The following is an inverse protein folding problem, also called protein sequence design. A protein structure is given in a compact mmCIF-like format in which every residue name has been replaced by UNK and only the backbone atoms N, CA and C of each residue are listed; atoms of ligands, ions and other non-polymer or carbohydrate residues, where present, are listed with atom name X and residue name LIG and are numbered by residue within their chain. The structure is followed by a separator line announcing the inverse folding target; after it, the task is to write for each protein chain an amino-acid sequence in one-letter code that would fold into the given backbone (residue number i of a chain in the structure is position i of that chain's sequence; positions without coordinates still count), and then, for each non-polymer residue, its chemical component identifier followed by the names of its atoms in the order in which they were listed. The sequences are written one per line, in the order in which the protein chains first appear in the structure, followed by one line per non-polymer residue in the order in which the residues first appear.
data_IF_690742261097
#
_entry.id   IF_690742261097
#
_cell.length_a   1.000
_cell.length_b   1.000
_cell.length_c   1.000
_cell.angle_alpha   90.00
_cell.angle_beta   90.00
_cell.angle_gamma   90.00
#
_symmetry.space_group_name_H-M   'P 1'
#
loop_
_entity.id
_entity.type
_entity.pdbx_description
1 polymer ?
#
# COMPACT_ATOMS: atom_id res chain seq x y z
N UNK A 1 8.83 12.42 -6.88
CA UNK A 1 8.27 11.74 -5.68
C UNK A 1 7.08 12.66 -5.12
N UNK A 2 5.75 11.96 -5.17
CA UNK A 2 4.43 12.07 -5.31
C UNK A 2 3.63 11.37 -3.49
N UNK A 3 2.62 12.12 -3.36
CA UNK A 3 2.29 11.72 -1.58
C UNK A 3 0.87 11.72 -1.80
N UNK A 4 0.31 10.69 -2.19
CA UNK A 4 -1.30 10.29 -3.08
C UNK A 4 -2.35 10.71 -1.17
N UNK A 5 -1.96 10.22 -0.42
CA UNK A 5 -2.40 10.10 0.80
C UNK A 5 -3.05 8.66 0.93
N UNK A 6 -4.44 8.62 1.62
CA UNK A 6 -4.81 7.80 1.83
C UNK A 6 -6.05 7.09 0.11
N UNK A 7 -5.52 5.82 0.05
CA UNK A 7 -5.95 5.56 -1.30
C UNK A 7 -7.48 4.34 -1.38
N UNK A 8 -8.56 5.13 -1.06
CA UNK A 8 -9.93 4.55 -1.06
C UNK A 8 -10.83 3.59 -2.10
N UNK A 9 -10.53 4.61 -2.93
CA UNK A 9 -11.15 4.07 -4.49
C UNK A 9 -9.93 3.57 -5.38
N UNK A 10 -10.69 3.37 -6.18
CA UNK A 10 -10.00 2.66 -7.85
C UNK A 10 -9.27 3.41 -8.43
N UNK A 11 -10.14 4.79 -8.64
CA UNK A 11 -9.62 6.05 -9.18
C UNK A 11 -8.15 6.75 -8.77
N UNK A 12 -8.11 6.79 -7.24
CA UNK A 12 -6.84 7.01 -6.56
C UNK A 12 -5.70 6.00 -6.77
N UNK A 13 -6.47 4.73 -6.69
CA UNK A 13 -4.93 3.71 -7.05
C UNK A 13 -4.55 4.02 -7.79
N UNK A 14 -5.10 4.37 -9.26
CA UNK A 14 -5.09 4.18 -10.54
C UNK A 14 -4.21 5.20 -10.80
N UNK A 15 -4.55 6.19 -10.46
CA UNK A 15 -3.39 7.10 -10.55
C UNK A 15 -1.79 6.79 -9.95
N UNK A 16 -2.12 6.07 -8.71
CA UNK A 16 -1.27 5.98 -8.08
C UNK A 16 0.00 5.07 -8.70
N UNK A 17 -0.53 4.08 -9.33
CA UNK A 17 0.02 3.30 -10.18
C UNK A 17 0.65 3.63 -11.72
N UNK A 18 -0.33 4.06 -12.36
CA UNK A 18 0.33 5.15 -13.46
C UNK A 18 0.96 5.97 -13.34
N UNK A 19 1.42 6.83 -12.09
CA UNK A 19 2.36 7.80 -11.17
C UNK A 19 3.30 6.73 -11.05
N UNK A 20 3.59 5.50 -10.50
CA UNK A 20 4.34 4.89 -10.47
C UNK A 20 5.28 4.22 -11.84
N UNK A 21 4.54 3.67 -12.79
CA UNK A 21 5.06 3.17 -13.84
C UNK A 21 5.25 4.17 -14.66
N UNK A 22 4.97 6.07 -14.70
CA UNK A 22 6.15 6.51 -15.48
C UNK A 22 7.42 7.12 -14.85
N UNK A 23 7.79 6.52 -13.78
CA UNK A 23 9.13 6.70 -13.25
C UNK A 23 8.83 7.41 -11.92
N UNK A 24 7.95 7.86 -11.39
CA UNK A 24 7.74 8.44 -9.76
C UNK A 24 7.80 7.62 -8.50
N UNK A 25 8.79 7.95 -7.39
CA UNK A 25 8.58 7.52 -6.39
C UNK A 25 7.02 8.13 -5.79
N UNK A 26 5.96 7.10 -5.66
CA UNK A 26 4.81 7.48 -5.16
C UNK A 26 4.53 6.84 -3.71
N UNK A 27 4.33 7.46 -2.92
CA UNK A 27 4.02 7.60 -1.09
C UNK A 27 2.31 6.92 -1.26
N UNK A 28 1.66 6.17 -0.44
CA UNK A 28 0.42 6.08 -0.49
C UNK A 28 -0.13 5.32 0.99
N UNK A 29 -1.02 5.50 1.41
CA UNK A 29 -1.47 4.72 2.44
C UNK A 29 -2.78 4.40 2.71
N UNK A 30 -3.23 2.82 3.32
CA UNK A 30 -4.18 2.67 3.45
C UNK A 30 -4.70 1.80 4.77
N UNK A 31 -5.52 1.51 4.80
CA UNK A 31 -6.16 1.00 6.45
C UNK A 31 -6.18 -0.72 5.95
N UNK A 32 -5.34 -1.31 6.56
CA UNK A 32 -4.63 -2.35 6.03
C UNK A 32 -3.65 -2.67 7.58
N UNK A 33 -4.03 -4.08 7.86
CA UNK A 33 -3.04 -5.04 9.19
C UNK A 33 -1.40 -5.48 8.89
N UNK A 34 -1.25 -5.61 7.30
CA UNK A 34 -0.51 -6.45 6.71
C UNK A 34 -0.23 -6.07 5.68
N UNK A 35 1.09 -6.71 5.33
CA UNK A 35 1.55 -6.17 3.79
C UNK A 35 0.61 -7.17 2.49
N UNK A 36 0.48 -8.95 3.33
CA UNK A 36 -0.40 -9.36 1.98
C UNK A 36 -2.07 -8.70 1.59
N UNK A 37 -2.43 -7.84 2.88
CA UNK A 37 -3.93 -7.21 2.88
C UNK A 37 -3.69 -6.28 2.34
N UNK A 38 -2.81 -5.59 2.12
CA UNK A 38 -2.36 -4.01 1.49
C UNK A 38 -2.48 -4.61 0.34
N UNK A 39 -1.65 -5.42 -0.50
CA UNK A 39 -2.13 -6.06 -1.68
C UNK A 39 -3.00 -6.77 -2.10
N UNK A 40 -4.24 -7.25 -1.78
CA UNK A 40 -5.47 -7.75 -1.88
C UNK A 40 -6.18 -6.91 -1.58
N UNK A 41 -6.25 -5.76 -0.56
CA UNK A 41 -7.18 -4.42 -1.07
C UNK A 41 -7.18 -3.74 -2.03
N UNK A 42 -6.01 -3.22 -2.72
CA UNK A 42 -5.48 -2.39 -3.83
C UNK A 42 -6.31 -3.08 -4.95
N UNK A 43 -6.14 -4.73 -5.27
CA UNK A 43 -6.35 -5.39 -6.59
C UNK A 43 -8.30 -5.47 -6.14
N UNK A 44 -8.64 -5.45 -4.85
CA UNK A 44 -10.20 -5.64 -4.41
C UNK A 44 -11.13 -4.61 -4.83
N UNK A 45 -10.66 -3.35 -4.73
CA UNK A 45 -11.58 -2.52 -5.20
C UNK A 45 -11.36 -2.17 -7.28
N UNK A 46 -10.82 -3.02 -7.65
CA UNK A 46 -10.78 -2.78 -9.33
C UNK A 46 -11.76 -3.68 -9.75
N UNK A 47 -12.50 -3.16 -10.82
CA UNK A 47 -13.74 -4.11 -11.83
C UNK A 47 -12.80 -5.14 -11.89
N UNK A 48 -13.81 -6.45 -12.23
CA UNK A 48 -13.68 -7.52 -12.33
C UNK A 48 -12.48 -7.64 -13.49
N UNK A 49 -12.94 -6.95 -14.80
CA UNK A 49 -12.38 -6.93 -15.94
C UNK A 49 -10.70 -6.14 -16.36
N UNK A 50 -10.65 -6.15 -14.76
CA UNK A 50 -9.31 -4.84 -14.97
C UNK A 50 -8.28 -5.78 -14.03
N UNK A 51 -8.55 -6.75 -12.92
CA UNK A 51 -7.88 -7.29 -11.89
C UNK A 51 -7.03 -7.88 -12.23
N UNK A 52 -6.52 -8.80 -13.58
CA UNK A 52 -4.99 -9.19 -14.17
C UNK A 52 -4.19 -8.40 -14.59
N UNK A 53 -4.63 -7.24 -15.24
CA UNK A 53 -3.66 -6.04 -15.61
C UNK A 53 -2.98 -5.57 -14.65
N UNK A 54 -4.14 -4.75 -13.32
CA UNK A 54 -3.88 -4.40 -12.25
C UNK A 54 -2.91 -5.19 -10.88
N UNK A 55 -2.74 -6.50 -11.11
CA UNK A 55 -1.93 -7.28 -10.81
C UNK A 55 -0.36 -7.31 -10.83
N UNK A 56 -0.63 -6.95 -12.73
CA UNK A 56 0.75 -7.28 -13.12
C UNK A 56 1.31 -5.98 -13.14
N UNK A 57 0.77 -4.94 -13.44
CA UNK A 57 1.36 -3.22 -12.65
C UNK A 57 1.68 -3.46 -11.37
N UNK A 58 1.09 -3.67 -10.14
CA UNK A 58 1.22 -3.76 -9.43
C UNK A 58 2.94 -4.67 -8.66
N UNK A 59 2.83 -6.21 -10.04
CA UNK A 59 3.74 -6.30 -9.53
C UNK A 59 5.14 -5.70 -9.83
N UNK A 60 4.87 -5.47 -10.68
CA UNK A 60 6.13 -4.38 -11.74
C UNK A 60 6.65 -3.39 -11.16
N UNK A 61 5.57 -2.75 -10.55
CA UNK A 61 5.97 -1.26 -9.63
C UNK A 61 6.20 -1.18 -8.28
N UNK A 62 5.32 -1.96 -7.31
CA UNK A 62 5.38 -1.91 -5.81
C UNK A 62 6.96 -2.15 -5.56
N UNK A 63 7.48 -1.34 -5.02
CA UNK A 63 8.43 -1.04 -4.22
C UNK A 63 8.77 -1.73 -2.73
N UNK A 64 7.60 -1.48 -2.03
CA UNK A 64 7.59 -2.17 -0.73
C UNK A 64 5.93 -1.80 0.20
N UNK A 65 5.86 -2.35 1.26
CA UNK A 65 5.14 -1.99 2.09
C UNK A 65 4.81 -1.86 3.10
N UNK A 66 4.53 -1.18 4.33
CA UNK A 66 4.77 -0.97 5.51
C UNK A 66 3.42 -0.74 6.71
N UNK A 67 3.41 -1.81 7.25
CA UNK A 67 2.22 -2.16 8.04
C UNK A 67 2.79 -1.18 9.43
N UNK A 68 2.17 -0.68 10.26
CA UNK A 68 2.18 -0.17 11.04
C UNK A 68 0.93 -0.38 12.29
N UNK A 69 1.82 -0.99 13.82
CA UNK A 69 0.57 -0.51 14.63
C UNK A 69 1.47 -0.44 16.15
N UNK A 70 0.67 0.79 16.89
CA UNK A 70 0.68 1.28 18.17
C UNK A 70 0.99 -0.30 19.15
N UNK A 71 1.63 -0.61 19.79
CA UNK A 71 1.69 -1.33 20.86
C UNK A 71 2.17 -0.59 22.42
N UNK A 72 1.51 -0.74 23.65
CA UNK A 72 1.37 -0.54 24.41
C UNK A 72 2.80 -0.88 25.18
N UNK A 73 3.51 0.36 25.54
CA UNK A 73 4.87 -0.03 26.58
C UNK A 73 4.16 -0.84 27.68
N UNK A 74 5.35 -1.53 28.33
CA UNK A 74 5.77 -2.27 29.60
C UNK A 74 4.68 -1.35 30.71
N UNK A 75 5.66 -0.20 30.75
CA UNK A 75 5.19 0.75 31.63
C UNK A 75 4.14 1.21 31.57
N UNK A 76 3.32 0.87 30.65
CA UNK A 76 2.02 1.59 30.10
C UNK A 76 1.88 3.80 29.90
N UNK A 77 3.03 3.87 29.90
CA UNK A 77 3.37 5.51 29.71
C UNK A 77 3.67 5.95 28.55
N UNK A 78 3.42 4.97 27.55
CA UNK A 78 3.76 5.50 25.90
C UNK A 78 3.46 4.25 25.04
N UNK A 79 3.77 4.41 24.25
CA UNK A 79 3.37 3.46 23.11
C UNK A 79 4.64 3.11 21.86
N UNK A 80 4.94 2.24 21.27
CA UNK A 80 5.71 1.68 20.04
C UNK A 80 5.45 1.25 18.88
N UNK A 81 5.94 1.61 17.66
CA UNK A 81 5.52 1.49 16.53
C UNK A 81 6.04 -0.24 16.17
N UNK A 82 5.62 -1.08 16.34
CA UNK A 82 5.55 -2.15 15.98
C UNK A 82 5.17 -2.10 14.21
N UNK A 83 6.60 -2.60 13.35
CA UNK A 83 6.43 -2.43 12.17
C UNK A 83 6.86 -4.23 11.15
N UNK A 84 5.36 -4.05 9.92
CA UNK A 84 6.12 -5.53 8.99
C UNK A 84 6.56 -4.60 7.96
N UNK A 85 7.40 -5.39 7.08
CA UNK A 85 7.95 -4.31 6.30
C UNK A 85 8.59 -5.77 4.99
N UNK A 86 7.56 -5.62 3.79
CA UNK A 86 8.06 -5.88 2.91
C UNK A 86 8.07 -5.03 1.74
N UNK A 87 9.35 -5.71 1.06
CA UNK A 87 10.39 -5.01 -0.17
C UNK A 87 9.96 -6.03 -1.41
N UNK A 88 9.51 -6.02 -2.25
CA UNK A 88 10.17 -6.69 -3.60
C UNK A 88 11.25 -6.75 -3.89
N UNK A 89 12.13 -7.52 -4.70
CA UNK A 89 12.87 -7.78 -5.27
C UNK A 89 12.65 -8.01 -6.89
#
# INVERSE_FOLDING_TARGET
VILIGEMRDYETIGIAITSAETGHLVFGTLHTSSAAQTVSRIIDVFPSDQVEQVKTQLAGNLFGVVSQVLLPTIDGNGRYCACEIMFTT
#
